data_IF_497456960543
#
_entry.id   IF_497456960543
#
_cell.length_a   1.000
_cell.length_b   1.000
_cell.length_c   1.000
_cell.angle_alpha   90.00
_cell.angle_beta   90.00
_cell.angle_gamma   90.00
#
_symmetry.space_group_name_H-M   'P 1'
#
loop_
_entity.id
_entity.type
_entity.pdbx_description
1 polymer ?
#
# COMPACT_ATOMS: atom_id res chain seq x y z
N UNK A 1 -5.50 55.03 -25.79
CA UNK A 1 -6.24 53.88 -25.70
C UNK A 1 -4.91 53.42 -26.24
N UNK A 2 -4.87 52.40 -24.74
CA UNK A 2 -3.56 51.33 -25.10
C UNK A 2 -4.36 50.33 -26.02
N UNK A 3 -3.81 49.53 -26.93
CA UNK A 3 -3.86 49.01 -27.78
C UNK A 3 -3.73 47.48 -27.50
N UNK A 4 -4.85 46.94 -27.12
CA UNK A 4 -4.83 45.46 -26.21
C UNK A 4 -4.02 44.13 -27.31
N UNK A 5 -2.65 43.86 -27.44
CA UNK A 5 -2.23 43.24 -27.93
C UNK A 5 -3.26 42.18 -28.15
N UNK A 6 -3.29 41.67 -29.61
CA UNK A 6 -4.39 40.67 -29.69
C UNK A 6 -3.39 39.65 -29.43
N UNK A 7 -3.72 38.59 -28.42
CA UNK A 7 -2.78 37.00 -28.13
C UNK A 7 -2.82 36.49 -29.11
N UNK A 8 -1.64 35.87 -30.30
CA UNK A 8 -1.95 35.32 -31.32
C UNK A 8 -1.86 33.92 -30.52
N UNK A 9 -3.21 33.69 -30.99
CA UNK A 9 -3.43 32.22 -30.76
C UNK A 9 -2.49 31.30 -31.29
N UNK A 10 -1.41 30.85 -31.19
CA UNK A 10 -0.45 30.08 -31.78
C UNK A 10 -1.38 28.68 -31.66
N UNK A 11 -1.15 28.20 -33.22
CA UNK A 11 -2.00 27.07 -33.39
C UNK A 11 -1.44 25.88 -32.68
N UNK A 12 -1.33 24.80 -32.27
CA UNK A 12 -0.83 23.87 -31.56
C UNK A 12 0.00 23.04 -32.84
N UNK A 13 1.44 22.56 -32.41
CA UNK A 13 1.56 21.31 -33.65
C UNK A 13 0.88 20.05 -33.43
N UNK A 14 0.80 19.39 -34.65
CA UNK A 14 0.13 18.22 -34.45
C UNK A 14 1.02 17.55 -33.49
N UNK A 15 0.83 16.35 -32.71
CA UNK A 15 1.73 15.69 -31.96
C UNK A 15 2.10 14.29 -32.94
N UNK A 16 3.60 14.26 -32.53
CA UNK A 16 4.80 13.28 -33.29
C UNK A 16 3.91 11.65 -33.27
N UNK A 17 3.62 11.02 -34.25
CA UNK A 17 3.12 9.66 -33.97
C UNK A 17 4.57 8.70 -32.93
N UNK A 18 3.27 7.89 -32.17
CA UNK A 18 3.98 6.86 -31.28
C UNK A 18 4.52 7.40 -30.22
N UNK A 19 4.48 8.31 -29.94
CA UNK A 19 4.78 9.20 -27.98
C UNK A 19 3.60 8.52 -27.43
N UNK A 20 2.74 8.18 -27.41
CA UNK A 20 0.99 7.46 -26.88
C UNK A 20 0.92 6.04 -28.22
N UNK A 21 1.19 4.57 -27.31
CA UNK A 21 0.91 3.83 -27.76
C UNK A 21 -0.37 3.81 -28.07
N UNK A 22 -1.21 3.31 -28.89
CA UNK A 22 -2.71 3.26 -28.63
C UNK A 22 -3.03 1.66 -28.03
N UNK A 23 -2.34 1.19 -27.99
CA UNK A 23 -2.83 -0.03 -27.15
C UNK A 23 -1.97 -0.33 -25.68
N UNK A 24 -1.81 1.09 -25.31
CA UNK A 24 -0.92 1.22 -23.84
C UNK A 24 -1.78 0.71 -22.69
N UNK A 25 -3.49 0.66 -22.69
CA UNK A 25 -3.87 0.87 -21.78
C UNK A 25 -4.94 -0.43 -21.69
N UNK A 26 -4.64 -1.22 -23.27
CA UNK A 26 -5.32 -3.11 -22.69
C UNK A 26 -3.60 -3.53 -22.30
N UNK A 27 -2.45 -2.96 -23.27
CA UNK A 27 -0.91 -4.07 -22.76
C UNK A 27 -0.84 -4.07 -21.28
N UNK A 28 -1.76 -3.03 -20.27
CA UNK A 28 -0.91 -3.02 -19.10
C UNK A 28 -2.13 -3.47 -18.09
N UNK A 29 -3.25 -3.73 -18.68
CA UNK A 29 -4.86 -3.66 -18.24
C UNK A 29 -5.09 -2.83 -17.29
N UNK A 30 -4.80 -1.14 -17.46
CA UNK A 30 -4.71 0.10 -17.19
C UNK A 30 -5.76 0.39 -15.55
N UNK A 31 -7.05 0.35 -16.81
CA UNK A 31 -8.14 0.00 -15.66
C UNK A 31 -8.41 -0.49 -14.81
N UNK A 32 -8.33 -1.59 -15.24
CA UNK A 32 -8.40 -2.99 -13.57
C UNK A 32 -7.28 -2.70 -12.74
N UNK A 33 -5.93 -2.11 -12.92
CA UNK A 33 -4.89 -2.05 -12.13
C UNK A 33 -5.52 -0.96 -11.28
N UNK A 34 -5.51 0.01 -12.27
CA UNK A 34 -5.98 1.89 -11.33
C UNK A 34 -7.32 1.49 -10.97
N UNK A 35 -8.30 1.15 -10.97
CA UNK A 35 -9.67 1.18 -10.55
C UNK A 35 -10.13 0.25 -9.92
N UNK A 36 -9.67 -0.85 -10.98
CA UNK A 36 -11.25 -2.65 -10.16
C UNK A 36 -10.79 -2.61 -9.42
N UNK A 37 -9.32 -3.17 -9.44
CA UNK A 37 -8.28 -4.01 -8.46
C UNK A 37 -8.52 -3.20 -7.02
N UNK A 38 -8.10 -2.57 -6.87
CA UNK A 38 -8.18 -1.58 -5.41
C UNK A 38 -9.51 -1.39 -5.22
N UNK A 39 -10.55 -1.35 -5.76
CA UNK A 39 -11.79 -1.36 -5.00
C UNK A 39 -12.52 -2.80 -4.89
N UNK A 40 -11.85 -4.14 -5.59
CA UNK A 40 -12.68 -5.41 -6.36
C UNK A 40 -12.01 -6.40 -5.07
N UNK A 41 -10.56 -5.87 -4.64
CA UNK A 41 -9.84 -6.49 -3.72
C UNK A 41 -9.76 -6.60 -2.37
N UNK A 42 -10.68 -5.68 -1.56
CA UNK A 42 -10.47 -5.35 -0.65
C UNK A 42 -10.55 -6.76 0.46
N UNK A 43 -9.94 -6.52 1.39
CA UNK A 43 -9.90 -7.75 2.65
C UNK A 43 -11.29 -7.19 3.22
N UNK A 44 -12.32 -8.51 3.22
CA UNK A 44 -13.62 -7.95 3.90
C UNK A 44 -13.47 -7.65 5.88
N UNK A 45 -13.82 -6.64 6.61
CA UNK A 45 -13.85 -6.46 7.71
C UNK A 45 -13.98 -7.86 8.33
N UNK A 46 -14.04 -8.43 9.34
CA UNK A 46 -14.07 -9.15 10.83
C UNK A 46 -14.00 -8.31 12.10
N UNK A 47 -15.70 -8.96 12.80
CA UNK A 47 -15.41 -8.63 14.03
C UNK A 47 -14.22 -9.09 14.71
N UNK A 48 -13.59 -8.60 15.95
CA UNK A 48 -12.70 -8.82 16.51
C UNK A 48 -13.33 -10.35 17.63
N UNK A 49 -12.26 -11.49 17.38
CA UNK A 49 -12.37 -12.56 18.23
C UNK A 49 -11.53 -13.56 18.23
N UNK A 50 -10.82 -14.03 19.56
CA UNK A 50 -9.68 -14.97 19.64
C UNK A 50 -8.94 -15.53 18.57
N UNK A 51 -7.89 -15.74 18.22
CA UNK A 51 -7.43 -16.86 17.40
C UNK A 51 -7.92 -18.36 17.83
N UNK A 52 -8.39 -19.12 16.55
CA UNK A 52 -9.03 -20.22 16.87
C UNK A 52 -7.24 -21.13 16.78
N UNK A 53 -7.41 -22.28 17.31
CA UNK A 53 -6.03 -23.30 17.77
C UNK A 53 -5.52 -23.47 15.90
N UNK A 54 -6.62 -23.73 14.90
CA UNK A 54 -6.25 -23.77 13.40
C UNK A 54 -6.08 -22.85 13.08
N UNK A 55 -6.34 -21.84 13.23
CA UNK A 55 -5.32 -20.66 12.78
C UNK A 55 -4.06 -20.16 13.84
N UNK A 56 -3.81 -20.33 14.92
CA UNK A 56 -3.02 -20.48 15.56
C UNK A 56 -1.62 -21.48 14.98
N UNK A 57 -2.48 -22.81 14.59
CA UNK A 57 -1.69 -23.56 14.20
C UNK A 57 -0.94 -23.61 12.78
N UNK A 58 -1.61 -22.51 11.67
CA UNK A 58 -1.03 -21.78 10.50
C UNK A 58 -0.12 -21.02 10.90
N UNK A 59 -0.47 -19.86 12.13
CA UNK A 59 1.06 -18.86 12.00
C UNK A 59 2.18 -19.37 12.91
N UNK A 60 2.12 -20.39 13.41
CA UNK A 60 3.09 -20.59 14.90
C UNK A 60 4.37 -20.83 13.68
N UNK A 61 4.41 -21.60 12.71
CA UNK A 61 6.01 -21.79 11.94
C UNK A 61 6.23 -21.08 11.25
N UNK A 62 5.02 -19.89 10.92
CA UNK A 62 5.98 -18.61 10.45
C UNK A 62 6.35 -17.34 11.74
N UNK A 63 5.83 -17.49 12.83
CA UNK A 63 6.83 -16.94 13.99
C UNK A 63 7.38 -17.84 14.15
N UNK A 64 7.95 -19.06 14.39
CA UNK A 64 8.85 -19.44 14.64
C UNK A 64 10.56 -19.19 13.56
N UNK A 65 9.74 -19.42 12.38
CA UNK A 65 10.69 -19.58 11.12
C UNK A 65 11.43 -17.61 11.46
N UNK A 66 10.64 -16.74 11.82
CA UNK A 66 11.10 -15.88 12.13
C UNK A 66 12.19 -15.42 13.48
N UNK A 67 11.94 -16.16 14.24
CA UNK A 67 12.40 -15.86 15.72
C UNK A 67 11.48 -14.98 16.07
N UNK A 68 10.27 -15.07 16.21
CA UNK A 68 9.41 -14.28 16.75
C UNK A 68 8.73 -14.87 17.75
N UNK A 69 9.06 -14.71 19.14
CA UNK A 69 8.18 -15.36 19.97
C UNK A 69 8.17 -16.57 20.72
N UNK A 70 9.66 -17.50 20.29
CA UNK A 70 9.77 -18.49 20.38
C UNK A 70 11.44 -18.75 20.72
N UNK A 71 12.24 -17.47 21.22
CA UNK A 71 13.43 -17.23 21.78
C UNK A 71 13.58 -17.62 23.19
N UNK A 72 13.98 -18.80 23.48
CA UNK A 72 14.42 -18.91 24.48
C UNK A 72 15.69 -17.75 25.26
N UNK A 73 15.72 -16.78 24.72
CA UNK A 73 16.32 -15.38 24.62
C UNK A 73 15.94 -14.23 25.32
N UNK A 74 16.04 -14.37 26.91
CA UNK A 74 15.42 -13.00 27.49
C UNK A 74 14.61 -13.22 28.63
N UNK A 75 14.39 -12.70 29.81
CA UNK A 75 12.84 -12.65 30.52
C UNK A 75 12.08 -13.00 30.00
N UNK A 76 11.22 -14.49 30.48
CA UNK A 76 10.14 -14.92 30.27
C UNK A 76 8.86 -13.68 30.30
N UNK A 77 8.34 -13.97 29.51
CA UNK A 77 7.11 -12.78 28.71
C UNK A 77 5.78 -13.28 29.60
N UNK A 78 5.55 -12.89 30.61
CA UNK A 78 3.92 -13.40 31.30
C UNK A 78 2.78 -13.59 30.24
N UNK A 79 2.64 -13.68 28.92
CA UNK A 79 1.93 -14.13 27.99
C UNK A 79 2.39 -14.58 26.98
N UNK A 80 2.02 -15.63 26.18
CA UNK A 80 2.07 -16.64 25.19
C UNK A 80 1.94 -15.60 23.96
N UNK A 81 2.87 -16.01 22.90
CA UNK A 81 3.07 -15.37 21.35
C UNK A 81 1.80 -15.43 20.80
N UNK A 82 0.71 -16.61 20.99
CA UNK A 82 -0.71 -16.28 20.38
C UNK A 82 -1.72 -15.22 21.00
N UNK A 83 -1.39 -14.73 22.41
CA UNK A 83 -1.76 -13.85 23.15
C UNK A 83 -1.58 -12.53 22.72
N UNK A 84 -0.33 -12.57 22.34
CA UNK A 84 0.50 -11.18 22.21
C UNK A 84 0.06 -11.01 20.84
N UNK A 85 -0.47 -11.65 19.37
CA UNK A 85 -0.49 -11.46 18.72
C UNK A 85 -2.55 -11.09 18.17
N UNK A 86 -2.96 -11.79 19.31
CA UNK A 86 -4.50 -11.56 19.32
C UNK A 86 -4.59 -9.79 20.43
N UNK A 87 -3.72 -9.46 20.70
CA UNK A 87 -3.52 -8.88 21.57
C UNK A 87 -3.35 -6.90 20.39
N UNK A 88 -2.09 -7.59 19.82
CA UNK A 88 -1.85 -6.89 18.60
C UNK A 88 -3.00 -6.04 17.40
N UNK A 89 -3.82 -7.76 17.15
CA UNK A 89 -4.60 -7.69 15.90
C UNK A 89 -5.86 -6.95 16.69
N UNK A 90 -6.35 -6.94 17.63
CA UNK A 90 -7.01 -6.12 18.62
C UNK A 90 -7.00 -4.81 18.30
N UNK A 91 -5.32 -3.82 18.34
CA UNK A 91 -5.38 -3.07 18.46
C UNK A 91 -5.21 -2.05 17.21
N UNK A 92 -4.63 -3.15 15.92
CA UNK A 92 -4.64 -2.93 14.99
C UNK A 92 -5.98 -2.82 13.92
N UNK A 93 -6.85 -3.36 14.18
CA UNK A 93 -8.47 -3.26 13.69
C UNK A 93 -9.33 -2.41 14.65
N UNK A 94 -8.43 -1.95 15.89
CA UNK A 94 -9.67 -0.91 16.60
C UNK A 94 -9.20 0.19 16.15
N UNK A 95 -10.70 1.59 15.84
CA UNK A 95 -10.37 2.65 15.26
C UNK A 95 -10.77 3.68 16.52
N UNK A 96 -10.65 4.97 16.38
CA UNK A 96 -11.03 5.91 17.23
C UNK A 96 -11.26 7.28 16.60
N UNK A 97 -11.91 7.87 16.86
CA UNK A 97 -12.20 9.01 16.62
C UNK A 97 -12.20 9.09 15.02
N UNK A 98 -12.67 8.20 13.83
CA UNK A 98 -12.32 8.16 12.45
C UNK A 98 -11.05 7.73 11.73
N UNK A 99 -10.16 7.18 12.94
CA UNK A 99 -9.04 6.79 12.60
C UNK A 99 -7.82 6.01 13.12
N UNK A 100 -7.20 5.65 13.03
CA UNK A 100 -6.31 4.28 13.93
C UNK A 100 -6.06 4.76 15.62
N UNK A 101 -6.36 3.66 16.05
CA UNK A 101 -6.56 3.88 17.56
C UNK A 101 -5.48 4.04 17.75
N UNK A 102 -5.01 4.63 19.07
CA UNK A 102 -3.49 4.88 19.66
C UNK A 102 -3.39 3.44 20.72
N UNK A 103 -2.16 2.82 21.20
CA UNK A 103 -1.99 2.05 21.66
C UNK A 103 -2.27 2.15 23.18
N UNK A 104 -2.59 3.41 24.03
CA UNK A 104 -3.46 3.28 25.18
C UNK A 104 -4.72 2.89 25.38
N UNK A 105 -5.70 2.68 24.16
CA UNK A 105 -6.72 2.47 24.09
C UNK A 105 -6.73 1.03 24.06
N UNK A 106 -5.48 -0.15 24.44
CA UNK A 106 -5.63 -1.48 24.25
C UNK A 106 -6.46 -1.76 25.58
N UNK A 107 -7.36 -2.95 25.76
CA UNK A 107 -7.90 -3.42 26.53
C UNK A 107 -7.16 -3.70 27.60
N UNK A 108 -7.49 -3.50 29.00
CA UNK A 108 -6.37 -4.06 29.74
C UNK A 108 -6.01 -5.86 30.34
N UNK A 109 -7.17 -6.29 29.74
CA UNK A 109 -7.16 -7.82 29.76
C UNK A 109 -6.06 -8.33 28.67
N UNK A 110 -5.26 -7.45 27.97
CA UNK A 110 -4.61 -8.06 26.41
C UNK A 110 -3.14 -7.59 27.54
N UNK A 111 -2.67 -7.15 28.40
CA UNK A 111 -1.86 -6.86 29.22
C UNK A 111 -1.32 -5.35 28.50
N UNK A 112 -0.11 -4.91 29.96
CA UNK A 112 0.54 -3.58 29.57
C UNK A 112 0.69 -3.21 27.90
N UNK A 113 0.15 -1.77 27.54
CA UNK A 113 0.12 -1.51 26.01
C UNK A 113 1.04 -1.20 25.52
N UNK A 114 2.49 -0.75 26.48
CA UNK A 114 3.92 -0.31 26.38
C UNK A 114 4.34 -2.27 25.96
N UNK A 115 4.20 -3.20 26.14
CA UNK A 115 4.94 -4.14 26.11
C UNK A 115 4.06 -4.98 24.86
N UNK A 116 3.08 -4.76 24.35
CA UNK A 116 2.48 -5.13 23.29
C UNK A 116 2.99 -4.57 21.97
N UNK A 117 3.45 -2.94 22.25
CA UNK A 117 3.57 -2.15 21.24
C UNK A 117 5.53 -2.18 21.02
N UNK A 118 6.23 -2.45 21.97
CA UNK A 118 7.52 -3.04 21.89
C UNK A 118 7.74 -4.46 21.39
N UNK A 119 6.95 -5.67 21.63
CA UNK A 119 6.67 -6.56 20.64
C UNK A 119 6.40 -6.26 19.44
N UNK A 120 5.45 -5.82 19.28
CA UNK A 120 5.08 -5.35 17.34
C UNK A 120 5.77 -4.92 16.88
N UNK A 121 6.64 -3.77 17.58
CA UNK A 121 8.05 -3.48 16.81
C UNK A 121 8.95 -4.11 16.18
N UNK A 122 9.25 -5.01 17.56
CA UNK A 122 10.55 -5.75 17.23
C UNK A 122 9.97 -6.77 16.26
N UNK A 123 8.69 -7.30 16.51
CA UNK A 123 8.45 -8.21 15.39
C UNK A 123 8.46 -7.52 13.81
N UNK A 124 8.05 -6.67 13.67
CA UNK A 124 8.29 -5.84 12.34
C UNK A 124 9.43 -5.50 11.66
N UNK A 125 10.51 -5.28 12.49
CA UNK A 125 11.99 -5.06 12.52
C UNK A 125 12.14 -6.52 11.99
N UNK A 126 11.89 -7.58 12.59
CA UNK A 126 12.48 -8.71 12.60
C UNK A 126 11.71 -9.48 10.54
N UNK A 127 10.99 -8.75 10.12
CA UNK A 127 10.24 -9.03 9.03
C UNK A 127 9.01 -10.01 9.10
N UNK A 128 8.12 -9.65 10.36
CA UNK A 128 7.03 -10.70 10.19
C UNK A 128 6.00 -10.39 9.39
N UNK A 129 5.79 -8.85 9.83
CA UNK A 129 4.43 -8.37 8.86
C UNK A 129 4.58 -8.52 6.97
N UNK A 130 5.57 -8.36 6.52
CA UNK A 130 5.41 -8.95 4.84
C UNK A 130 5.79 -10.41 4.97
N UNK A 131 5.76 -11.36 5.59
CA UNK A 131 6.27 -12.50 5.88
C UNK A 131 4.74 -12.89 5.77
N UNK A 132 3.73 -12.69 6.58
CA UNK A 132 2.55 -12.62 7.44
C UNK A 132 1.55 -12.35 6.00
N UNK A 133 2.14 -11.22 4.94
CA UNK A 133 1.27 -11.01 4.29
C UNK A 133 1.22 -11.91 2.50
N UNK A 134 2.33 -12.32 3.10
CA UNK A 134 2.57 -13.37 1.64
C UNK A 134 2.18 -14.37 1.53
N UNK A 135 2.08 -14.87 3.22
CA UNK A 135 1.62 -16.63 3.50
C UNK A 135 -0.31 -15.90 3.06
N UNK A 136 -0.75 -15.15 3.40
CA UNK A 136 -2.60 -14.69 3.10
C UNK A 136 -2.51 -14.66 1.54
N UNK A 137 -1.47 -14.41 1.10
CA UNK A 137 -1.37 -14.27 -0.54
C UNK A 137 -1.28 -15.92 -1.36
N UNK A 138 -0.63 -16.25 -0.96
CA UNK A 138 -0.17 -18.16 -1.13
C UNK A 138 -1.51 -18.98 -0.28
N UNK A 139 -1.37 -18.88 0.45
CA UNK A 139 -2.96 -19.89 1.23
C UNK A 139 -4.30 -18.55 1.51
N UNK A 140 -4.76 -17.82 0.76
CA UNK A 140 -5.85 -17.81 1.20
C UNK A 140 -6.95 -18.34 1.80
N UNK A 141 -7.42 -19.35 1.34
CA UNK A 141 -8.17 -20.43 1.66
C UNK A 141 -7.94 -20.60 3.35
N UNK A 142 -6.71 -21.10 3.91
CA UNK A 142 -6.35 -21.20 5.49
C UNK A 142 -6.37 -20.17 5.90
N UNK A 143 -6.02 -18.50 5.46
CA UNK A 143 -5.76 -17.68 6.34
C UNK A 143 -6.95 -16.68 6.27
N UNK A 144 -7.93 -16.84 5.62
CA UNK A 144 -9.31 -15.93 4.76
C UNK A 144 -9.62 -15.55 6.31
N UNK A 145 -9.44 -15.69 6.85
CA UNK A 145 -10.11 -15.39 8.75
C UNK A 145 -9.12 -14.21 9.51
N UNK A 146 -8.11 -14.50 8.94
CA UNK A 146 -7.15 -13.19 9.71
C UNK A 146 -6.64 -12.57 8.59
N UNK A 147 -6.72 -12.73 7.33
CA UNK A 147 -6.62 -11.80 6.45
C UNK A 147 -6.61 -10.11 6.57
N UNK A 148 -7.70 -10.09 7.41
CA UNK A 148 -7.92 -8.35 7.12
C UNK A 148 -7.20 -8.22 8.62
N UNK A 149 -7.06 -8.80 9.12
CA UNK A 149 -6.01 -8.51 10.54
C UNK A 149 -4.30 -7.93 9.98
N UNK A 150 -4.31 -9.06 9.70
CA UNK A 150 -2.86 -9.22 9.23
C UNK A 150 -2.81 -8.04 8.24
N UNK A 151 -3.42 -7.93 7.60
CA UNK A 151 -3.51 -6.37 6.42
C UNK A 151 -3.43 -4.98 7.64
N UNK A 152 -4.18 -4.84 8.26
CA UNK A 152 -4.08 -3.79 9.57
C UNK A 152 -2.88 -4.25 10.26
N UNK A 153 -2.44 -5.11 10.68
CA UNK A 153 -1.47 -4.78 11.61
C UNK A 153 0.30 -4.57 10.59
N UNK A 154 0.09 -5.54 9.13
CA UNK A 154 1.13 -4.66 8.28
C UNK A 154 1.03 -3.25 8.28
N UNK A 155 -0.19 -2.65 7.87
CA UNK A 155 -0.44 -1.38 7.58
C UNK A 155 0.14 -0.17 8.50
N UNK A 156 0.41 -1.00 9.76
CA UNK A 156 0.74 0.17 10.32
C UNK A 156 1.69 -0.08 10.71
N UNK A 157 2.73 -1.57 10.15
CA UNK A 157 4.28 -1.36 10.28
C UNK A 157 4.93 -0.79 8.82
N UNK A 158 4.18 -0.54 7.45
CA UNK A 158 4.76 -0.11 6.68
C UNK A 158 5.85 0.54 6.81
N UNK A 159 6.03 1.19 7.15
CA UNK A 159 7.20 2.55 7.86
C UNK A 159 8.55 1.98 8.26
N UNK A 160 8.29 0.81 9.57
CA UNK A 160 9.33 -0.26 9.64
C UNK A 160 9.81 -1.44 8.63
N UNK A 161 9.01 -1.38 7.67
CA UNK A 161 9.05 -2.31 6.83
C UNK A 161 9.70 -2.47 5.57
N UNK A 162 10.36 -1.25 5.83
CA UNK A 162 11.12 -0.74 4.47
C UNK A 162 10.12 0.31 3.50
N UNK A 163 9.48 0.91 3.89
CA UNK A 163 7.88 1.74 3.21
C UNK A 163 7.54 2.32 2.09
N UNK A 164 8.16 2.17 1.03
CA UNK A 164 7.63 2.28 -0.48
C UNK A 164 8.21 0.53 -0.76
N UNK A 165 8.89 -0.08 -0.48
CA UNK A 165 8.99 -1.58 -0.55
C UNK A 165 7.70 -2.26 0.07
N UNK A 166 7.34 -2.04 1.25
CA UNK A 166 6.31 -2.89 1.59
C UNK A 166 4.88 -2.44 1.24
N UNK A 167 4.95 -1.00 0.19
CA UNK A 167 3.70 -0.15 -0.28
C UNK A 167 3.40 -1.59 -1.99
N UNK A 168 5.01 -1.71 -2.36
CA UNK A 168 4.89 -2.28 -3.26
C UNK A 168 4.43 -3.82 -3.55
N UNK A 169 5.23 -4.18 -2.36
CA UNK A 169 4.52 -5.40 -1.89
C UNK A 169 3.22 -5.74 -1.61
N UNK A 170 2.68 -5.33 -1.22
CA UNK A 170 1.36 -5.06 -0.81
C UNK A 170 0.40 -4.96 -2.06
N UNK A 171 0.48 -4.24 -3.07
CA UNK A 171 0.46 -3.87 -4.22
C UNK A 171 0.29 -5.46 -5.20
N UNK A 172 1.32 -5.57 -5.22
CA UNK A 172 1.76 -6.89 -6.53
C UNK A 172 0.96 -8.25 -5.73
N UNK A 173 1.02 -8.41 -4.54
CA UNK A 173 -0.10 -9.24 -3.95
C UNK A 173 -1.43 -9.18 -4.04
N UNK A 174 -1.88 -8.06 -4.52
CA UNK A 174 -3.05 -7.85 -4.78
C UNK A 174 -4.39 -7.36 -3.28
N UNK A 175 -3.29 -7.22 -2.24
CA UNK A 175 -3.97 -7.12 -0.86
C UNK A 175 -4.04 -5.59 -0.21
N UNK A 176 -4.87 -5.07 -1.16
CA UNK A 176 -5.15 -3.55 -0.97
C UNK A 176 -5.34 -2.90 0.05
N UNK A 177 -5.88 -3.97 0.99
CA UNK A 177 -6.20 -3.73 2.55
C UNK A 177 -5.10 -3.36 3.61
N UNK A 178 -4.08 -4.00 3.11
CA UNK A 178 -2.69 -3.58 3.70
C UNK A 178 -2.43 -2.48 3.12
N UNK A 179 -2.58 -1.56 2.40
CA UNK A 179 -2.07 -0.24 1.75
C UNK A 179 -3.01 0.94 2.94
N UNK A 180 -1.76 2.13 3.73
CA UNK A 180 -2.01 2.82 4.22
C UNK A 180 -3.08 3.89 3.73
N UNK A 181 -3.39 3.76 2.80
CA UNK A 181 -4.49 4.46 1.65
C UNK A 181 -4.77 4.11 0.17
N UNK A 182 -5.77 4.71 -0.32
CA UNK A 182 -5.96 4.27 -1.81
C UNK A 182 -4.60 4.12 -2.29
N UNK A 183 -4.68 2.84 -3.38
CA UNK A 183 -3.84 2.70 -4.18
C UNK A 183 -3.15 3.93 -5.18
N UNK A 184 -4.25 4.35 -5.74
CA UNK A 184 -4.01 5.75 -6.74
C UNK A 184 -3.41 6.90 -5.93
N UNK A 185 -2.92 6.93 -4.40
CA UNK A 185 -2.50 8.07 -4.13
C UNK A 185 -1.64 7.85 -3.38
N UNK A 186 -0.81 6.99 -3.73
CA UNK A 186 0.08 6.04 -3.43
C UNK A 186 1.44 6.02 -4.32
N UNK A 187 2.99 6.62 -3.75
CA UNK A 187 3.67 5.57 -4.96
C UNK A 187 3.82 4.44 -5.89
N UNK A 188 3.63 4.27 -7.03
CA UNK A 188 3.83 3.38 -7.88
C UNK A 188 4.86 3.35 -8.62
N UNK A 189 6.08 2.64 -8.41
CA UNK A 189 7.12 2.36 -9.43
C UNK A 189 7.15 1.76 -10.37
N UNK A 190 6.48 0.57 -10.22
CA UNK A 190 5.56 -0.56 -11.32
C UNK A 190 5.07 0.40 -12.51
N UNK A 191 4.23 1.73 -12.17
CA UNK A 191 3.52 2.38 -13.01
C UNK A 191 4.17 3.45 -13.96
N UNK A 192 5.74 3.86 -12.73
CA UNK A 192 6.36 4.40 -13.53
C UNK A 192 7.06 4.45 -14.97
N UNK A 193 7.38 2.42 -14.49
CA UNK A 193 7.95 2.29 -15.61
C UNK A 193 7.19 1.83 -16.80
N UNK A 194 5.74 1.31 -16.54
CA UNK A 194 4.56 1.62 -17.77
C UNK A 194 4.82 3.07 -18.19
N UNK A 195 5.29 3.91 -17.85
CA UNK A 195 4.92 5.48 -18.08
C UNK A 195 6.13 5.87 -18.55
N UNK A 196 7.20 5.29 -18.64
CA UNK A 196 8.90 5.76 -18.82
C UNK A 196 9.25 6.02 -20.51
N UNK A 197 8.46 4.58 -21.00
CA UNK A 197 8.78 4.62 -22.64
C UNK A 197 7.90 6.27 -23.23
N UNK A 198 6.84 6.40 -22.61
CA UNK A 198 5.93 7.66 -22.91
C UNK A 198 6.84 9.13 -23.17
N UNK A 199 6.98 9.24 -21.29
CA UNK A 199 8.04 10.39 -21.36
C UNK A 199 9.63 10.21 -21.82
N UNK A 200 10.18 9.38 -22.18
CA UNK A 200 11.19 9.10 -23.40
C UNK A 200 11.04 9.58 -25.01
N UNK A 201 10.40 9.01 -25.61
CA UNK A 201 9.31 9.28 -27.03
C UNK A 201 9.29 10.72 -26.65
N UNK A 202 8.61 11.26 -25.50
CA UNK A 202 8.06 12.93 -25.88
C UNK A 202 9.68 13.42 -25.98
N UNK A 203 10.33 13.42 -24.61
CA UNK A 203 11.60 13.88 -25.01
C UNK A 203 12.30 14.00 -25.98
N UNK A 204 12.54 12.59 -26.87
CA UNK A 204 13.33 12.46 -28.23
C UNK A 204 12.79 13.16 -29.41
N UNK A 205 11.60 13.57 -29.19
CA UNK A 205 10.69 13.96 -30.06
C UNK A 205 11.34 15.53 -30.18
N UNK A 206 10.91 15.81 -29.13
CA UNK A 206 11.11 17.41 -28.45
C UNK A 206 12.32 18.11 -29.27
N UNK A 207 13.40 17.03 -28.52
CA UNK A 207 14.67 16.98 -29.16
C UNK A 207 15.57 17.13 -30.44
N UNK A 208 14.11 16.61 -31.22
CA UNK A 208 14.96 16.06 -32.60
C UNK A 208 13.98 17.33 -33.52
N UNK A 209 12.83 17.72 -32.65
CA UNK A 209 12.25 19.37 -33.27
C UNK A 209 11.91 19.68 -32.37
N UNK A 210 12.10 20.25 -31.91
CA UNK A 210 11.30 21.54 -30.95
C UNK A 210 9.91 21.94 -32.04
N UNK A 211 8.94 21.49 -31.30
CA UNK A 211 7.66 21.49 -31.07
C UNK A 211 6.57 22.21 -30.11
N UNK A 212 5.40 22.92 -30.73
CA UNK A 212 4.82 23.28 -29.46
C UNK A 212 3.57 22.45 -28.91
N UNK A 213 3.51 21.69 -28.08
CA UNK A 213 2.17 20.66 -27.61
C UNK A 213 1.04 21.29 -27.25
N UNK A 214 -0.05 20.75 -27.47
CA UNK A 214 -1.44 20.82 -27.22
C UNK A 214 -1.25 20.77 -25.71
N UNK A 215 -1.96 21.56 -25.13
CA UNK A 215 -2.19 21.38 -23.16
C UNK A 215 -2.80 20.11 -22.97
N UNK A 216 -3.34 19.35 -23.81
CA UNK A 216 -3.80 18.20 -23.55
C UNK A 216 -2.87 17.24 -23.33
N UNK A 217 -1.42 17.20 -23.78
CA UNK A 217 -0.37 16.43 -24.25
C UNK A 217 0.17 16.90 -22.95
N UNK A 218 0.16 18.13 -22.60
CA UNK A 218 1.06 18.48 -20.80
C UNK A 218 0.19 17.99 -19.37
N UNK A 219 -1.25 17.79 -19.95
CA UNK A 219 -1.89 17.80 -19.22
C UNK A 219 -1.78 16.15 -19.02
N UNK A 220 -1.97 15.25 -19.55
CA UNK A 220 -1.70 14.04 -19.67
C UNK A 220 -0.69 13.51 -18.96
N UNK A 221 0.75 14.23 -19.51
CA UNK A 221 2.09 13.60 -19.16
C UNK A 221 1.92 14.03 -17.63
N UNK A 222 1.48 15.13 -17.45
CA UNK A 222 1.65 15.66 -15.92
C UNK A 222 0.90 14.41 -14.93
N UNK A 223 -0.75 14.41 -15.45
CA UNK A 223 -1.49 13.13 -14.64
C UNK A 223 -0.75 11.96 -14.80
N UNK A 224 0.31 11.25 -15.59
CA UNK A 224 1.43 10.32 -15.69
C UNK A 224 1.84 10.15 -14.22
N UNK A 225 2.61 11.74 -14.26
CA UNK A 225 3.61 11.62 -13.60
C UNK A 225 2.90 11.57 -12.14
N UNK A 226 1.84 12.63 -11.88
CA UNK A 226 1.11 12.74 -10.98
C UNK A 226 0.66 10.89 -9.95
N UNK A 227 0.52 10.57 -11.10
CA UNK A 227 -0.66 9.00 -10.46
C UNK A 227 0.71 8.23 -10.32
N UNK A 228 2.05 8.33 -11.07
CA UNK A 228 3.39 7.52 -10.77
C UNK A 228 3.64 7.71 -9.41
N UNK A 229 3.88 9.08 -8.91
CA UNK A 229 4.55 10.11 -7.56
C UNK A 229 3.44 9.68 -6.62
N UNK A 230 2.64 9.56 -6.69
CA UNK A 230 1.77 9.63 -5.56
C UNK A 230 1.05 11.09 -4.94
N UNK A 231 0.52 11.20 -3.59
CA UNK A 231 0.67 12.56 -2.95
C UNK A 231 1.47 12.92 -1.79
N UNK A 232 2.04 13.55 -1.83
CA UNK A 232 3.22 13.96 -0.74
C UNK A 232 2.37 13.68 0.40
N UNK A 233 1.25 14.38 0.54
CA UNK A 233 0.28 14.37 1.93
C UNK A 233 -0.92 14.04 1.87
N UNK A 234 -1.42 13.03 2.61
CA UNK A 234 -2.69 11.75 2.86
C UNK A 234 -3.32 11.90 4.24
N UNK A 235 -4.66 12.16 4.20
CA UNK A 235 -5.19 12.64 5.48
C UNK A 235 -5.31 10.74 6.08
N UNK A 236 -4.95 10.68 7.55
CA UNK A 236 -5.02 9.31 7.35
C UNK A 236 -6.51 8.95 8.14
N UNK A 237 -7.93 9.70 7.98
CA UNK A 237 -9.28 8.92 8.09
C UNK A 237 -9.11 8.28 6.19
N UNK A 238 -8.37 8.52 5.34
CA UNK A 238 -8.88 7.90 4.18
C UNK A 238 -7.98 6.28 3.70
N UNK A 239 -8.22 5.61 4.89
CA UNK A 239 -7.96 3.97 4.92
C UNK A 239 -8.85 3.80 3.62
N UNK A 240 -8.07 2.57 3.31
CA UNK A 240 -9.21 1.85 2.08
C UNK A 240 -9.45 0.84 3.34
N UNK A 241 -10.73 0.76 2.74
CA UNK A 241 -12.05 0.46 3.72
C UNK A 241 -11.58 -1.08 4.28
#
# INVERSE_FOLDING_TARGET
MPLRRRRRCIQPDPIPGGIFPADLVARHDLFRRLYLDPLTRLTPPRPWAPMTDAEWRALAPILAAMGCGMADRGRPMDCTPRARLDAIFHWATTKHGGGRAPWRILPHDFGKPDTVSRCWRRWARAGLWPRLLLAVALHPERLASLAHRICCAFRRAIRLCGGLHAIVLARRLGLFSALPAPSQLLPDPDLSEIYRPIFRRFAESFLARPWYPPRIVWRTLHSMHRMAGGRARIPRWMEPA
#
